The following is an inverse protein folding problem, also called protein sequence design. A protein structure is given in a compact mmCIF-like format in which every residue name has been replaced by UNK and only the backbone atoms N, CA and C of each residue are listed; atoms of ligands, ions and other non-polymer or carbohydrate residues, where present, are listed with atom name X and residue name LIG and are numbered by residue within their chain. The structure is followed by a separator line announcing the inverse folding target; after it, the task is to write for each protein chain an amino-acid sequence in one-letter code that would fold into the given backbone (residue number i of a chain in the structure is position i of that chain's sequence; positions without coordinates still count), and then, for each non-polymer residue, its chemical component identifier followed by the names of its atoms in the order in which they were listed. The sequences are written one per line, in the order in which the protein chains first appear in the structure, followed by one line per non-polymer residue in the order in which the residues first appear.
data_IF_799494156360
#
_entry.id   IF_799494156360
#
_cell.length_a   1.000
_cell.length_b   1.000
_cell.length_c   1.000
_cell.angle_alpha   90.00
_cell.angle_beta   90.00
_cell.angle_gamma   90.00
#
_symmetry.space_group_name_H-M   'P 1'
#
loop_
_entity.id
_entity.type
_entity.pdbx_description
1 polymer ?
#
# COMPACT_ATOMS: atom_id res chain seq x y z
N UNK A 1 -27.65 6.26 -12.02
CA UNK A 1 -26.87 4.84 -12.12
C UNK A 1 -25.18 4.71 -11.55
N UNK A 2 -24.81 4.08 -10.46
CA UNK A 2 -23.87 4.04 -9.76
C UNK A 2 -22.41 3.85 -10.92
N UNK A 3 -21.65 4.49 -10.89
CA UNK A 3 -20.43 4.83 -12.09
C UNK A 3 -19.22 3.10 -11.80
N UNK A 4 -20.10 2.23 -11.68
CA UNK A 4 -18.32 0.81 -11.62
C UNK A 4 -18.57 0.56 -13.05
N UNK A 5 -17.70 0.78 -14.00
CA UNK A 5 -17.46 1.19 -15.09
C UNK A 5 -16.50 -0.17 -15.57
N UNK A 6 -16.33 -0.82 -17.17
CA UNK A 6 -15.36 -1.87 -17.74
C UNK A 6 -14.03 -1.66 -16.78
N UNK A 7 -13.57 -0.12 -16.86
CA UNK A 7 -12.57 0.50 -16.63
C UNK A 7 -12.04 -0.14 -15.03
N UNK A 8 -13.00 -0.25 -14.30
CA UNK A 8 -12.69 -0.68 -12.32
C UNK A 8 -12.52 -1.97 -12.78
N UNK A 9 -13.09 -2.56 -13.37
CA UNK A 9 -13.05 -4.04 -13.54
C UNK A 9 -11.96 -4.64 -14.19
N UNK A 10 -11.84 -3.69 -15.48
CA UNK A 10 -10.19 -4.47 -16.22
C UNK A 10 -9.08 -3.62 -14.99
N UNK A 11 -8.94 -2.76 -14.19
CA UNK A 11 -8.02 -2.71 -13.04
C UNK A 11 -7.85 -3.65 -12.19
N UNK A 12 -9.79 -4.22 -11.50
CA UNK A 12 -9.41 -5.52 -10.50
C UNK A 12 -8.85 -7.21 -11.63
N UNK A 13 -8.88 -6.99 -12.90
CA UNK A 13 -8.26 -8.05 -13.59
C UNK A 13 -6.59 -8.38 -13.36
N UNK A 14 -6.09 -6.37 -13.82
CA UNK A 14 -5.27 -6.94 -13.61
C UNK A 14 -4.20 -6.67 -12.23
N UNK A 15 -4.96 -6.48 -11.37
CA UNK A 15 -4.42 -6.75 -9.84
C UNK A 15 -4.86 -8.28 -9.54
N UNK A 16 -5.40 -9.24 -9.86
CA UNK A 16 -6.01 -10.47 -9.77
C UNK A 16 -4.35 -10.99 -10.72
N UNK A 17 -4.15 -10.23 -11.57
CA UNK A 17 -3.22 -10.85 -12.73
C UNK A 17 -1.70 -11.12 -12.19
N UNK A 18 -1.27 -10.33 -11.10
CA UNK A 18 0.16 -9.11 -10.88
C UNK A 18 -0.06 -9.88 -9.60
N UNK A 19 -0.77 -9.88 -8.73
CA UNK A 19 -1.03 -10.28 -7.01
C UNK A 19 -1.52 -11.68 -7.29
N UNK A 20 -1.89 -12.42 -8.00
CA UNK A 20 -3.12 -14.05 -8.01
C UNK A 20 -4.36 -13.27 -7.02
N UNK A 21 -5.13 -14.25 -6.99
CA UNK A 21 -6.59 -14.58 -6.60
C UNK A 21 -6.27 -14.34 -5.15
N UNK A 22 -5.45 -14.48 -3.97
CA UNK A 22 -5.84 -13.95 -3.08
C UNK A 22 -5.56 -13.01 -2.54
N UNK A 23 -4.93 -11.84 -3.47
CA UNK A 23 -5.31 -10.68 -3.19
C UNK A 23 -6.70 -10.05 -2.68
N UNK A 24 -7.70 -10.68 -3.39
CA UNK A 24 -9.14 -10.78 -2.86
C UNK A 24 -9.63 -10.74 -1.80
N UNK A 25 -8.77 -11.28 -0.87
CA UNK A 25 -8.85 -11.57 0.45
C UNK A 25 -8.76 -10.56 1.28
N UNK A 26 -7.63 -9.55 0.44
CA UNK A 26 -7.47 -7.90 1.02
C UNK A 26 -7.88 -7.07 0.67
N UNK A 27 -8.37 -6.64 -0.28
CA UNK A 27 -9.00 -5.96 -0.91
C UNK A 27 -10.60 -5.22 -0.29
N UNK A 28 -11.07 -4.01 0.15
CA UNK A 28 -12.53 -3.09 0.52
C UNK A 28 -12.78 -2.23 -0.71
N UNK A 29 -13.61 -2.30 -1.40
CA UNK A 29 -14.33 -1.26 -2.39
C UNK A 29 -14.64 -0.42 -1.36
N UNK A 30 -14.23 0.94 -1.86
CA UNK A 30 -14.50 2.12 -1.25
C UNK A 30 -15.00 3.31 -2.67
N UNK A 31 -16.81 2.99 -2.45
CA UNK A 31 -17.81 3.59 -3.11
C UNK A 31 -17.99 5.10 -2.42
N UNK A 32 -17.39 5.82 -3.56
CA UNK A 32 -17.59 7.87 -3.65
C UNK A 32 -18.43 8.31 -4.40
N UNK A 33 -18.75 9.31 -3.71
CA UNK A 33 -20.13 10.33 -4.78
C UNK A 33 -21.27 9.47 -4.24
N UNK A 34 -21.72 8.59 -3.60
CA UNK A 34 -23.46 8.28 -3.46
C UNK A 34 -24.57 8.86 -3.08
N UNK A 35 -23.64 10.58 -2.61
CA UNK A 35 -24.82 11.36 -2.21
C UNK A 35 -25.44 12.01 -4.26
N UNK A 36 -24.18 12.05 -4.85
CA UNK A 36 -24.53 12.78 -6.28
C UNK A 36 -25.81 11.68 -6.78
N UNK A 37 -25.45 10.24 -6.54
CA UNK A 37 -26.43 8.98 -6.74
C UNK A 37 -27.81 9.32 -6.14
N UNK A 38 -28.08 9.88 -5.07
CA UNK A 38 -29.17 9.95 -4.10
C UNK A 38 -29.83 11.24 -4.66
N UNK A 39 -29.12 12.15 -4.62
CA UNK A 39 -29.66 13.31 -5.73
C UNK A 39 -31.03 13.26 -6.76
N UNK A 40 -30.53 12.23 -7.59
CA UNK A 40 -31.36 11.69 -8.91
C UNK A 40 -32.86 11.24 -8.51
N UNK A 41 -32.84 10.93 -7.02
CA UNK A 41 -33.79 10.53 -6.09
C UNK A 41 -34.50 11.52 -5.89
N UNK A 42 -34.47 12.60 -5.29
CA UNK A 42 -34.61 13.87 -4.73
C UNK A 42 -35.56 14.39 -5.16
N UNK A 43 -35.69 14.35 -6.18
CA UNK A 43 -37.41 15.02 -7.19
C UNK A 43 -38.14 14.28 -7.55
N UNK A 44 -38.13 12.62 -7.05
CA UNK A 44 -38.90 12.09 -6.95
C UNK A 44 -39.38 11.83 -5.47
N UNK A 45 -40.95 11.82 -4.70
CA UNK A 45 -41.33 11.56 -3.77
C UNK A 45 -41.54 10.54 -2.91
N UNK A 46 -40.30 10.17 -2.96
CA UNK A 46 -40.03 8.96 -2.30
C UNK A 46 -38.25 9.04 -1.75
N UNK A 47 -38.46 7.89 -0.73
CA UNK A 47 -37.47 7.55 0.42
C UNK A 47 -36.33 7.72 -0.42
N UNK A 48 -35.01 8.36 0.49
CA UNK A 48 -33.48 8.47 -0.58
C UNK A 48 -33.83 6.95 -0.39
N UNK A 49 -32.90 6.26 -1.47
CA UNK A 49 -32.84 4.70 -1.06
C UNK A 49 -31.46 4.58 -0.65
N UNK A 50 -31.30 3.47 0.41
CA UNK A 50 -30.19 3.27 0.74
C UNK A 50 -28.91 2.69 0.06
N UNK A 51 -27.41 2.36 1.05
CA UNK A 51 -26.55 1.87 0.48
C UNK A 51 -26.79 0.29 -0.21
N UNK A 52 -27.68 -0.41 0.28
CA UNK A 52 -28.36 -1.93 -0.66
C UNK A 52 -28.71 -1.56 -2.09
N UNK A 53 -29.81 -0.55 -1.86
CA UNK A 53 -30.20 -0.04 -3.01
C UNK A 53 -29.27 -0.09 -4.08
N UNK A 54 -28.18 0.59 -3.70
CA UNK A 54 -27.12 1.54 -4.46
C UNK A 54 -26.64 0.09 -4.90
N UNK A 55 -26.00 -1.00 -3.86
CA UNK A 55 -24.97 -2.15 -3.94
C UNK A 55 -26.09 -3.10 -5.11
N UNK A 56 -27.58 -2.77 -4.78
CA UNK A 56 -28.08 -4.40 -5.62
C UNK A 56 -28.31 -3.61 -7.02
N UNK A 57 -28.12 -2.31 -7.49
CA UNK A 57 -27.87 -1.32 -8.62
C UNK A 57 -26.98 -1.79 -9.73
N UNK A 58 -25.48 -1.95 -8.85
CA UNK A 58 -24.33 -2.43 -9.67
C UNK A 58 -24.49 -3.29 -10.84
N UNK A 59 -23.86 -3.34 -11.84
CA UNK A 59 -23.65 -4.68 -12.57
C UNK A 59 -23.47 -6.16 -12.12
N UNK A 60 -23.83 -7.15 -12.94
CA UNK A 60 -23.68 -8.49 -12.30
C UNK A 60 -21.87 -8.74 -12.12
N UNK A 61 -21.50 -8.01 -13.02
CA UNK A 61 -19.80 -8.49 -12.81
C UNK A 61 -19.21 -8.09 -11.90
N UNK A 62 -19.68 -6.07 -11.25
CA UNK A 62 -19.06 -5.61 -9.88
C UNK A 62 -19.63 -6.53 -8.95
N UNK A 63 -21.21 -6.54 -8.67
CA UNK A 63 -21.57 -8.02 -7.76
C UNK A 63 -20.68 -9.28 -7.39
N UNK A 64 -19.94 -9.61 -8.43
CA UNK A 64 -19.57 -11.10 -8.66
C UNK A 64 -18.17 -10.86 -7.62
N UNK A 65 -17.52 -9.23 -7.98
CA UNK A 65 -15.89 -9.01 -7.33
C UNK A 65 -16.78 -8.35 -5.93
N UNK A 66 -17.37 -7.85 -5.56
CA UNK A 66 -18.08 -7.59 -4.28
C UNK A 66 -18.11 -9.09 -3.45
N UNK A 67 -18.57 -9.93 -3.81
CA UNK A 67 -18.61 -10.78 -3.18
C UNK A 67 -17.53 -11.67 -2.72
N UNK A 68 -16.47 -12.08 -4.23
CA UNK A 68 -15.48 -12.37 -4.38
C UNK A 68 -14.45 -11.68 -3.18
N UNK A 69 -14.73 -10.69 -2.75
CA UNK A 69 -14.25 -10.30 -1.82
C UNK A 69 -14.84 -10.07 -0.21
N UNK A 70 -16.15 -10.72 -0.15
CA UNK A 70 -16.26 -11.10 0.97
C UNK A 70 -17.50 -10.01 1.24
N UNK A 71 -18.24 -9.31 0.46
CA UNK A 71 -19.24 -8.08 0.82
C UNK A 71 -18.15 -6.89 1.54
N UNK A 72 -16.74 -6.96 1.16
CA UNK A 72 -16.04 -5.73 1.60
C UNK A 72 -16.56 -4.62 0.81
N UNK A 73 -17.29 -3.77 1.15
CA UNK A 73 -17.11 -1.84 0.63
C UNK A 73 -17.59 -1.24 2.36
N UNK A 74 -17.68 0.38 1.72
CA UNK A 74 -17.74 1.61 2.48
C UNK A 74 -18.36 2.23 1.58
N UNK A 75 -19.40 3.17 1.46
CA UNK A 75 -19.80 3.99 1.38
C UNK A 75 -19.45 5.25 1.70
N UNK A 76 -18.66 6.18 1.09
CA UNK A 76 -18.04 7.14 1.82
C UNK A 76 -19.08 8.51 1.18
N UNK A 77 -18.96 9.46 1.72
CA UNK A 77 -19.44 10.73 1.13
C UNK A 77 -18.69 11.89 1.68
N UNK A 78 -17.91 12.25 0.54
CA UNK A 78 -17.14 13.16 0.94
C UNK A 78 -17.09 14.49 1.12
N UNK A 79 -18.31 14.87 1.01
CA UNK A 79 -18.92 15.89 1.30
C UNK A 79 -19.72 16.40 2.40
N UNK A 80 -19.82 15.51 3.34
CA UNK A 80 -20.28 14.82 5.08
C UNK A 80 -19.84 15.72 5.56
N UNK A 81 -20.27 16.45 6.71
CA UNK A 81 -19.17 16.70 7.92
C UNK A 81 -18.31 16.69 8.51
N UNK A 82 -17.77 17.23 9.16
CA UNK A 82 -16.68 16.63 9.92
C UNK A 82 -16.94 15.29 10.80
N UNK A 83 -17.90 15.10 11.78
CA UNK A 83 -18.20 14.24 12.77
C UNK A 83 -18.71 12.94 11.52
N UNK A 84 -19.28 12.99 10.56
CA UNK A 84 -19.93 12.54 9.94
C UNK A 84 -18.70 11.52 8.93
N UNK A 85 -17.69 11.96 8.68
CA UNK A 85 -16.40 11.74 8.12
C UNK A 85 -15.70 10.57 9.09
N UNK A 86 -15.34 11.11 10.21
CA UNK A 86 -14.72 10.73 11.58
C UNK A 86 -15.69 8.98 11.66
N UNK A 87 -16.64 9.06 11.80
CA UNK A 87 -17.58 8.08 11.64
C UNK A 87 -17.28 6.93 10.53
N UNK A 88 -17.42 7.52 9.57
CA UNK A 88 -17.08 6.54 8.05
C UNK A 88 -15.82 6.04 8.28
N UNK A 89 -14.51 7.14 8.85
CA UNK A 89 -13.03 6.00 8.62
C UNK A 89 -12.85 5.61 9.75
N UNK A 90 -13.57 5.60 10.80
CA UNK A 90 -13.59 4.90 11.89
C UNK A 90 -14.54 3.36 11.32
N UNK A 91 -15.56 3.54 10.74
CA UNK A 91 -15.72 2.24 10.24
C UNK A 91 -14.80 1.63 9.07
N UNK A 92 -14.33 2.08 8.74
CA UNK A 92 -13.46 1.80 7.41
C UNK A 92 -11.85 0.88 8.32
N UNK A 93 -11.96 1.65 9.41
CA UNK A 93 -10.23 0.93 9.98
C UNK A 93 -10.79 -0.46 10.29
N UNK A 94 -12.31 -0.78 11.37
CA UNK A 94 -12.72 -1.72 11.76
C UNK A 94 -13.14 -3.05 10.90
N UNK A 95 -13.41 -2.38 9.37
CA UNK A 95 -13.39 -3.33 8.33
C UNK A 95 -11.89 -4.04 8.03
N UNK A 96 -11.04 -3.10 7.73
CA UNK A 96 -9.72 -3.24 7.76
C UNK A 96 -9.01 -4.61 8.98
N UNK A 97 -9.39 -4.21 10.22
CA UNK A 97 -8.87 -4.83 11.12
C UNK A 97 -9.68 -6.22 11.58
N UNK A 98 -10.89 -6.31 11.07
CA UNK A 98 -11.82 -7.34 11.38
C UNK A 98 -11.15 -8.47 9.46
N UNK A 99 -10.84 -7.67 8.42
CA UNK A 99 -10.24 -8.25 7.46
C UNK A 99 -8.96 -8.76 7.75
N UNK A 100 -7.70 -7.97 8.57
CA UNK A 100 -6.67 -8.53 9.12
C UNK A 100 -6.42 -9.75 10.01
N UNK A 101 -7.93 -9.95 10.82
CA UNK A 101 -7.92 -10.92 11.44
C UNK A 101 -8.53 -11.96 11.00
N UNK A 102 -9.46 -11.93 9.93
CA UNK A 102 -9.56 -13.54 8.91
C UNK A 102 -8.88 -13.73 8.34
N UNK A 103 -7.25 -12.96 8.26
CA UNK A 103 -6.05 -13.38 7.18
C UNK A 103 -4.98 -13.69 8.14
N UNK A 104 -5.58 -13.95 9.50
CA UNK A 104 -4.43 -14.35 10.46
C UNK A 104 -2.94 -12.90 10.98
N UNK A 105 -4.01 -12.10 10.80
CA UNK A 105 -3.64 -10.93 11.29
C UNK A 105 -1.87 -10.71 10.87
N UNK A 106 -1.78 -11.12 9.22
CA UNK A 106 -0.69 -10.74 8.25
C UNK A 106 -1.28 -9.46 7.03
N UNK A 107 -0.25 -9.62 6.83
CA UNK A 107 -0.01 -8.44 5.57
C UNK A 107 -0.69 -9.24 4.34
N UNK A 108 -0.73 -9.03 2.75
CA UNK A 108 -0.73 -9.28 1.61
C UNK A 108 0.65 -9.87 1.40
N UNK A 109 0.86 -10.88 1.04
CA UNK A 109 2.27 -11.36 0.43
C UNK A 109 2.43 -12.11 -0.71
N UNK A 110 3.06 -12.38 -1.47
CA UNK A 110 3.15 -13.63 -2.45
C UNK A 110 5.03 -13.42 -2.78
N UNK A 111 5.23 -14.46 -3.88
CA UNK A 111 6.81 -14.30 -4.26
C UNK A 111 7.57 -13.00 -4.64
N UNK A 112 6.95 -12.57 -5.26
CA UNK A 112 7.38 -11.04 -5.60
C UNK A 112 7.53 -10.01 -4.53
N UNK A 113 6.73 -9.74 -3.52
CA UNK A 113 6.90 -9.20 -2.52
C UNK A 113 7.86 -9.53 -1.82
N UNK A 114 8.63 -11.09 -1.69
CA UNK A 114 9.38 -11.70 -0.67
C UNK A 114 10.68 -11.42 -1.35
N UNK A 115 10.67 -11.70 -2.74
CA UNK A 115 12.08 -11.16 -3.54
C UNK A 115 12.19 -9.63 -3.23
N UNK A 116 11.59 -8.89 -3.86
CA UNK A 116 11.46 -7.61 -3.61
C UNK A 116 12.12 -7.25 -1.82
N UNK A 117 11.53 -7.59 -1.14
CA UNK A 117 12.09 -7.78 0.07
C UNK A 117 14.00 -7.75 0.54
N UNK A 118 13.89 -9.28 0.26
CA UNK A 118 15.39 -9.97 0.09
C UNK A 118 16.21 -8.99 -0.82
N UNK A 119 15.68 -8.36 -1.78
CA UNK A 119 16.87 -7.11 -2.44
C UNK A 119 16.97 -5.94 -1.64
N UNK A 120 15.93 -5.30 -0.87
CA UNK A 120 15.81 -4.36 -0.25
C UNK A 120 17.00 -4.78 1.14
N UNK A 121 16.80 -5.64 1.21
CA UNK A 121 17.55 -6.43 2.69
C UNK A 121 18.92 -6.42 2.60
N UNK A 122 19.78 -7.06 1.24
CA UNK A 122 20.52 -7.45 0.67
C UNK A 122 21.39 -5.85 0.34
N UNK A 123 20.64 -4.87 -0.29
CA UNK A 123 21.15 -3.56 -0.43
C UNK A 123 21.27 -2.60 1.01
N UNK A 124 20.29 -2.91 1.48
CA UNK A 124 21.05 -1.97 3.07
C UNK A 124 22.15 -2.66 3.29
N UNK A 125 22.41 -4.09 3.17
CA UNK A 125 23.97 -4.97 4.15
C UNK A 125 24.56 -4.46 3.38
N UNK A 126 24.60 -4.70 1.90
CA UNK A 126 25.76 -4.18 0.73
C UNK A 126 26.33 -2.36 1.17
N UNK A 127 25.21 -1.86 1.66
CA UNK A 127 25.60 -0.21 1.65
C UNK A 127 26.67 0.01 3.19
N UNK A 128 25.72 -1.15 3.91
CA UNK A 128 26.45 -0.51 5.03
C UNK A 128 27.83 -1.26 5.17
N UNK A 129 28.14 -2.44 4.33
CA UNK A 129 29.88 -2.89 4.43
C UNK A 129 30.48 -2.14 3.28
N UNK A 130 30.15 -1.54 2.56
CA UNK A 130 30.70 -0.39 1.32
C UNK A 130 31.08 0.64 2.24
N UNK A 131 30.05 1.45 3.36
CA UNK A 131 30.70 2.59 4.39
C UNK A 131 31.61 1.73 5.07
N UNK A 132 31.52 0.64 5.99
CA UNK A 132 33.00 0.08 6.78
C UNK A 132 34.46 0.10 5.97
N UNK A 133 34.04 -0.86 4.63
CA UNK A 133 35.04 -0.57 3.61
C UNK A 133 36.21 0.78 3.51
N UNK A 134 35.13 1.81 3.20
CA UNK A 134 35.74 3.28 2.93
C UNK A 134 36.48 3.83 4.49
N UNK A 135 35.70 3.45 5.27
CA UNK A 135 36.59 3.90 6.73
C UNK A 135 37.46 3.25 6.84
N UNK A 136 37.57 1.93 6.39
CA UNK A 136 38.76 1.30 6.90
C UNK A 136 40.02 1.71 5.74
N UNK A 137 39.82 1.43 4.29
CA UNK A 137 40.20 2.44 3.41
C UNK A 137 41.18 3.87 3.81
N UNK A 138 40.19 4.90 4.76
CA UNK A 138 40.57 5.98 5.02
C UNK A 138 41.86 5.90 5.86
N UNK A 139 41.67 4.84 7.25
CA UNK A 139 42.49 5.19 8.07
C UNK A 139 43.83 4.22 7.45
N UNK A 140 44.11 3.20 6.63
CA UNK A 140 45.02 2.73 6.03
C UNK A 140 46.03 3.85 5.23
N UNK A 141 44.87 4.88 4.47
CA UNK A 141 45.86 5.77 4.06
C UNK A 141 46.13 6.84 4.75
N UNK A 142 45.89 7.08 6.21
CA UNK A 142 46.66 7.85 6.93
C UNK A 142 47.51 7.20 7.77
N UNK A 143 47.68 5.60 7.92
CA UNK A 143 48.83 5.31 8.44
C UNK A 143 49.93 5.45 7.52
N UNK A 144 49.84 4.72 6.49
CA UNK A 144 50.83 5.07 5.05
C UNK A 144 51.16 6.26 4.91
N UNK A 145 50.46 7.38 4.98
CA UNK A 145 51.17 8.98 5.18
C UNK A 145 51.93 8.58 6.14
N UNK A 146 51.61 8.31 7.86
CA UNK A 146 52.25 8.72 8.90
C UNK A 146 53.85 7.87 8.36
N UNK A 147 53.64 6.44 8.02
CA UNK A 147 54.63 5.41 8.01
C UNK A 147 55.86 6.44 6.70
N UNK A 148 55.45 6.61 5.99
CA UNK A 148 55.92 7.50 4.98
C UNK A 148 56.95 8.60 5.58
N UNK A 149 56.02 9.59 5.97
CA UNK A 149 56.53 10.51 6.49
C UNK A 149 58.08 10.49 7.52
N UNK A 150 57.81 9.25 8.19
CA UNK A 150 58.69 8.83 9.21
C UNK A 150 59.52 7.98 8.83
N UNK A 151 59.61 7.45 7.87
CA UNK A 151 60.86 6.92 7.15
C UNK A 151 61.63 8.11 6.52
N UNK A 152 61.00 8.91 5.98
CA UNK A 152 61.47 10.23 5.32
C UNK A 152 62.31 10.96 6.79
N UNK A 153 61.87 11.29 7.58
CA UNK A 153 63.10 12.18 8.83
C UNK A 153 63.53 11.04 9.10
N UNK A 154 63.97 9.51 9.37
CA UNK A 154 65.05 8.79 9.75
C UNK A 154 66.20 9.07 8.57
N UNK A 155 65.71 9.01 7.72
CA UNK A 155 66.70 9.39 6.13
C UNK A 155 67.47 10.41 6.68
N UNK A 156 65.98 11.41 6.66
CA UNK A 156 67.36 12.73 6.85
C UNK A 156 67.83 12.99 8.12
N UNK A 157 68.06 12.63 9.05
CA UNK A 157 69.20 12.42 10.76
C UNK A 157 70.30 11.50 10.37
N UNK A 158 69.88 10.58 9.30
CA UNK A 158 71.56 9.99 9.06
C UNK A 158 72.36 10.47 7.97
N UNK A 159 71.55 11.45 7.37
CA UNK A 159 73.47 11.87 6.60
C UNK A 159 73.54 13.18 7.62
#
# INVERSE_FOLDING_TARGET
MGRFTDQEIEVLEHYIKYFGQNILNYLVFVFTHLDSWRESFEDRDASVPSEDVYIKSLPEKAKSYLEKCKNRYICMDNRAKEEEKEKTVKKLIEKVEEMLSKNGNSCYTDKNYEEAEKILQTMMTVNSIRDEIKNSESFLNKVNLYLKLMFQKICLKLK
#
